data_IF_890870996495
#
_entry.id   IF_890870996495
#
_cell.length_a   1.000
_cell.length_b   1.000
_cell.length_c   1.000
_cell.angle_alpha   90.00
_cell.angle_beta   90.00
_cell.angle_gamma   90.00
#
_symmetry.space_group_name_H-M   'P 1'
#
loop_
_entity.id
_entity.type
_entity.pdbx_description
1 polymer ?
#
# COMPACT_ATOMS: atom_id res chain seq x y z
N UNK A 1 -6.50 7.24 -14.23
CA UNK A 1 -5.37 6.55 -13.21
C UNK A 1 -5.39 7.09 -11.82
N UNK A 2 -5.39 6.95 -10.82
CA UNK A 2 -5.76 7.13 -8.95
C UNK A 2 -3.99 6.45 -8.68
N UNK A 3 -3.44 7.53 -7.79
CA UNK A 3 -2.20 6.62 -7.36
C UNK A 3 -1.96 7.00 -5.80
N UNK A 4 -2.01 6.01 -4.95
CA UNK A 4 -1.52 6.13 -3.34
C UNK A 4 0.18 6.15 -3.13
N UNK A 5 0.58 7.43 -2.31
CA UNK A 5 2.19 7.22 -2.07
C UNK A 5 1.87 7.49 -0.80
N UNK A 6 2.34 6.68 -0.23
CA UNK A 6 2.92 6.17 1.37
C UNK A 6 1.92 7.24 2.37
N UNK A 7 0.81 6.47 2.11
CA UNK A 7 -0.68 6.65 3.05
C UNK A 7 -0.99 5.44 3.34
N UNK A 8 -1.25 3.66 3.14
CA UNK A 8 -2.19 3.18 3.83
C UNK A 8 -1.71 2.58 4.60
N UNK A 9 -0.59 2.55 5.46
CA UNK A 9 -0.26 1.99 6.57
C UNK A 9 -0.27 3.00 7.50
N UNK A 10 -0.66 4.48 7.55
CA UNK A 10 -0.89 5.60 8.31
C UNK A 10 -2.04 5.96 8.80
N UNK A 11 -3.01 4.88 7.69
CA UNK A 11 -4.72 5.06 8.06
C UNK A 11 -4.79 4.08 9.53
N UNK A 12 -4.99 3.72 10.44
CA UNK A 12 -4.96 2.94 11.88
C UNK A 12 -6.56 2.85 11.64
N UNK A 13 -7.58 3.59 11.99
CA UNK A 13 -8.77 3.39 11.88
C UNK A 13 -9.52 2.66 10.62
N UNK A 14 -10.17 1.33 10.88
CA UNK A 14 -10.63 0.84 10.26
C UNK A 14 -11.30 1.57 8.98
N UNK A 15 -12.66 2.06 9.66
CA UNK A 15 -12.96 3.18 8.66
C UNK A 15 -12.51 3.71 7.49
N UNK A 16 -11.72 4.57 8.47
CA UNK A 16 -11.12 5.37 7.16
C UNK A 16 -10.32 4.70 6.37
N UNK A 17 -9.56 3.73 6.48
CA UNK A 17 -8.40 2.66 5.21
C UNK A 17 -9.70 2.55 4.63
N UNK A 18 -10.97 1.68 4.59
CA UNK A 18 -11.94 1.19 3.92
C UNK A 18 -12.71 2.60 3.03
N UNK A 19 -12.81 3.31 3.60
CA UNK A 19 -13.78 4.78 2.45
C UNK A 19 -11.52 5.06 1.38
N UNK A 20 -10.85 5.14 2.21
CA UNK A 20 -9.40 5.46 1.14
C UNK A 20 -9.59 4.22 0.45
N UNK A 21 -9.56 3.40 0.12
CA UNK A 21 -9.20 2.36 -0.74
C UNK A 21 -10.44 2.14 -1.65
N UNK A 22 -11.72 2.35 -1.39
CA UNK A 22 -12.78 2.57 -1.78
C UNK A 22 -12.95 3.99 -2.98
N UNK A 23 -12.48 4.76 -2.66
CA UNK A 23 -12.29 6.11 -2.92
C UNK A 23 -11.08 6.14 -3.93
N UNK A 24 -9.53 5.41 -3.79
CA UNK A 24 -8.92 4.92 -4.81
C UNK A 24 -9.28 4.38 -6.03
N UNK A 25 -9.78 2.93 -5.64
CA UNK A 25 -10.10 2.02 -6.71
C UNK A 25 -11.25 2.35 -7.61
N UNK A 26 -12.29 3.09 -6.69
CA UNK A 26 -13.74 3.91 -7.67
C UNK A 26 -13.16 5.35 -8.88
N UNK A 27 -12.12 5.90 -8.41
CA UNK A 27 -10.95 7.07 -8.78
C UNK A 27 -10.82 6.50 -10.19
N UNK A 28 -10.54 5.66 -10.43
CA UNK A 28 -9.78 5.09 -11.85
C UNK A 28 -10.55 3.93 -12.71
N UNK A 29 -10.41 4.31 -13.80
CA UNK A 29 -11.40 3.10 -14.66
C UNK A 29 -10.31 1.94 -15.03
N UNK A 30 -9.16 2.31 -15.07
CA UNK A 30 -8.26 1.34 -15.60
C UNK A 30 -7.13 0.88 -14.89
N UNK A 31 -6.18 2.25 -14.24
CA UNK A 31 -4.76 1.60 -13.36
C UNK A 31 -5.04 2.38 -11.69
N UNK A 32 -4.17 1.62 -11.28
CA UNK A 32 -4.29 1.96 -9.74
C UNK A 32 -2.28 1.70 -9.57
N UNK A 33 -2.04 2.57 -8.71
CA UNK A 33 -0.70 2.35 -8.39
C UNK A 33 -0.67 2.69 -6.92
N UNK A 34 -0.17 2.06 -6.22
CA UNK A 34 0.14 2.00 -5.04
C UNK A 34 1.59 2.31 -4.59
N UNK A 35 2.04 2.88 -3.73
CA UNK A 35 3.61 2.52 -3.46
C UNK A 35 3.29 2.70 -1.54
N UNK A 36 3.64 1.80 -0.99
CA UNK A 36 3.00 0.95 0.20
C UNK A 36 4.19 0.12 0.73
N UNK A 37 4.00 -0.25 1.78
CA UNK A 37 4.59 -1.38 2.80
C UNK A 37 3.33 -2.36 2.80
N UNK A 38 3.79 -3.64 2.47
CA UNK A 38 3.21 -4.78 2.02
C UNK A 38 3.55 -5.51 2.79
N UNK A 39 2.84 -6.45 4.17
CA UNK A 39 3.13 -7.00 5.33
C UNK A 39 3.16 -7.00 6.46
N UNK A 40 3.35 -7.98 6.94
CA UNK A 40 3.19 -7.59 8.97
C UNK A 40 5.21 -7.40 9.56
N UNK A 41 5.24 -7.13 10.04
CA UNK A 41 6.63 -6.26 10.71
C UNK A 41 6.18 -6.07 11.92
N UNK A 42 6.61 -7.20 13.10
CA UNK A 42 6.81 -6.98 14.09
C UNK A 42 7.98 -6.22 14.77
N UNK A 43 8.12 -4.99 14.79
CA UNK A 43 8.22 -3.81 15.46
C UNK A 43 7.51 -3.37 15.84
N UNK A 44 7.92 -2.51 16.93
CA UNK A 44 7.78 -1.66 17.81
C UNK A 44 6.94 -0.43 16.98
N UNK A 45 5.58 -0.63 16.95
CA UNK A 45 4.66 0.88 15.85
C UNK A 45 4.40 2.09 16.42
N UNK A 46 5.06 2.61 15.78
CA UNK A 46 4.73 4.56 15.86
C UNK A 46 2.70 4.50 15.95
N UNK A 47 1.97 5.03 16.99
CA UNK A 47 0.62 4.74 17.41
C UNK A 47 0.03 5.03 15.74
N UNK A 48 0.96 5.86 15.34
CA UNK A 48 0.18 6.38 13.40
C UNK A 48 0.62 5.81 12.35
N UNK A 49 0.97 4.23 13.04
CA UNK A 49 1.25 3.36 11.66
C UNK A 49 0.68 2.10 12.25
N UNK A 50 0.17 0.86 10.94
CA UNK A 50 -0.66 -0.25 11.26
C UNK A 50 -0.20 -0.93 9.99
N UNK A 51 0.72 -1.93 9.79
CA UNK A 51 1.28 -2.94 8.83
C UNK A 51 -0.03 -3.30 8.52
N UNK A 52 -0.65 -3.73 7.30
CA UNK A 52 -1.06 -4.77 7.07
C UNK A 52 -1.06 -5.21 5.34
N UNK A 53 -1.25 -6.23 5.49
CA UNK A 53 -1.29 -7.82 3.82
C UNK A 53 -2.70 -6.67 2.87
N UNK A 54 -1.93 -5.37 2.34
CA UNK A 54 -2.92 -4.53 1.87
C UNK A 54 -3.41 -5.18 0.13
N UNK A 55 -2.46 -6.03 -0.17
CA UNK A 55 -2.63 -7.09 -1.84
C UNK A 55 -3.86 -7.80 -1.63
N UNK A 56 -3.79 -8.96 -0.48
CA UNK A 56 -4.46 -9.76 0.09
C UNK A 56 -5.88 -9.20 0.21
N UNK A 57 -5.96 -8.11 1.24
CA UNK A 57 -7.74 -7.14 0.93
C UNK A 57 -8.10 -6.71 -0.47
N UNK A 58 -7.12 -5.89 -1.10
CA UNK A 58 -7.60 -5.68 -2.25
C UNK A 58 -8.33 -6.64 -3.18
N UNK A 59 -7.35 -7.88 -2.89
CA UNK A 59 -7.67 -9.01 -3.52
C UNK A 59 -9.22 -9.95 -3.62
N UNK A 60 -9.34 -9.25 -2.01
CA UNK A 60 -10.66 -9.82 -1.68
C UNK A 60 -12.12 -8.83 -2.28
N UNK A 61 -11.80 -7.86 -1.78
CA UNK A 61 -12.41 -6.79 -2.41
C UNK A 61 -12.80 -6.00 -3.79
N UNK A 62 -11.76 -5.49 -4.38
CA UNK A 62 -11.72 -5.21 -5.57
C UNK A 62 -11.56 -6.50 -6.82
N UNK A 63 -12.23 -7.13 -6.68
CA UNK A 63 -12.48 -8.43 -7.60
C UNK A 63 -12.26 -7.56 -9.49
N UNK A 64 -12.41 -6.66 -9.82
CA UNK A 64 -12.08 -5.60 -10.87
C UNK A 64 -11.12 -5.25 -11.16
N UNK A 65 -10.35 -6.03 -10.46
CA UNK A 65 -8.83 -4.97 -10.62
C UNK A 65 -7.63 -6.46 -9.87
N UNK A 66 -7.11 -6.33 -11.26
CA UNK A 66 -5.61 -7.58 -10.25
C UNK A 66 -4.70 -6.99 -10.83
N UNK A 67 -3.27 -7.62 -9.66
CA UNK A 67 -1.98 -6.74 -9.51
C UNK A 67 -1.12 -7.18 -10.97
N UNK A 68 -0.66 -6.58 -11.71
CA UNK A 68 -0.23 -6.55 -12.80
C UNK A 68 1.71 -6.58 -13.01
N UNK A 69 2.21 -5.97 -11.64
CA UNK A 69 3.54 -5.34 -11.09
C UNK A 69 3.73 -5.07 -10.08
N UNK A 70 4.88 -5.94 -9.34
CA UNK A 70 5.34 -5.14 -8.07
C UNK A 70 6.99 -5.01 -8.81
N UNK A 71 7.11 -3.30 -8.16
CA UNK A 71 8.38 -3.08 -8.44
C UNK A 71 8.99 -2.58 -7.24
N UNK A 72 10.27 -3.31 -6.93
CA UNK A 72 10.89 -3.81 -5.53
C UNK A 72 11.75 -1.98 -5.78
N UNK A 73 11.49 -1.66 -4.13
CA UNK A 73 12.23 -0.05 -3.96
C UNK A 73 13.71 -0.41 -3.67
N UNK A 74 14.40 0.66 -4.63
CA UNK A 74 15.80 0.40 -4.52
C UNK A 74 16.93 0.52 -3.45
N UNK A 75 15.65 1.85 -3.01
CA UNK A 75 16.23 2.42 -1.18
C UNK A 75 15.43 1.48 -0.35
N UNK A 76 15.02 -0.10 -0.40
CA UNK A 76 14.80 -0.36 0.70
C UNK A 76 15.35 -0.56 2.18
N UNK A 77 14.63 -0.30 3.00
CA UNK A 77 14.99 -0.26 4.26
C UNK A 77 15.29 -1.47 4.85
N UNK A 78 16.30 -1.21 5.49
CA UNK A 78 16.59 -2.57 6.85
C UNK A 78 16.83 -1.81 8.06
N UNK A 79 16.61 -2.64 9.08
CA UNK A 79 17.02 -2.06 10.67
C UNK A 79 18.42 -1.11 11.01
N UNK A 80 19.23 -1.54 10.06
CA UNK A 80 20.54 -1.12 10.03
C UNK A 80 20.88 0.25 8.91
N UNK A 81 20.08 0.67 8.12
CA UNK A 81 19.64 1.42 7.09
C UNK A 81 19.14 3.08 7.89
N UNK A 82 19.91 3.51 6.82
CA UNK A 82 19.20 5.42 7.12
C UNK A 82 17.43 5.61 7.32
N UNK A 83 17.00 6.15 8.04
CA UNK A 83 15.84 6.38 8.11
C UNK A 83 15.09 7.78 7.40
N UNK A 84 16.24 8.37 6.76
CA UNK A 84 15.71 9.69 5.88
C UNK A 84 16.12 9.15 4.74
N UNK A 85 16.55 8.02 4.05
CA UNK A 85 17.18 8.01 2.84
C UNK A 85 16.49 6.57 2.38
N UNK A 86 15.73 5.75 3.21
CA UNK A 86 15.39 4.89 2.70
C UNK A 86 13.59 4.36 3.15
N UNK A 87 13.40 3.37 2.80
CA UNK A 87 11.20 2.88 3.35
C UNK A 87 11.23 1.76 2.90
N UNK A 88 10.66 1.16 3.82
CA UNK A 88 10.10 -0.33 3.29
C UNK A 88 9.07 -0.54 2.42
N UNK A 89 8.44 0.64 1.99
CA UNK A 89 7.50 0.66 0.99
C UNK A 89 8.26 -0.01 -0.56
N UNK A 90 7.02 -1.00 -1.32
CA UNK A 90 7.02 -0.86 -2.51
C UNK A 90 6.10 -0.67 -3.55
N UNK A 91 6.25 -0.55 -4.88
CA UNK A 91 5.24 -0.11 -6.02
C UNK A 91 4.73 -1.07 -6.26
N UNK A 92 3.17 -0.95 -6.32
CA UNK A 92 2.10 -2.07 -6.55
C UNK A 92 1.28 -1.45 -7.75
N UNK A 93 1.06 -2.23 -8.71
CA UNK A 93 0.26 -1.49 -10.14
C UNK A 93 -0.58 -2.73 -10.22
N UNK A 94 -1.91 -1.96 -10.18
CA UNK A 94 -3.09 -2.87 -10.43
C UNK A 94 -4.00 -2.52 -11.97
N UNK A 95 -4.22 -3.12 -12.58
CA UNK A 95 -4.95 -3.00 -13.96
C UNK A 95 -6.45 -3.57 -13.65
N UNK A 96 -7.66 -2.45 -13.94
CA UNK A 96 -9.02 -3.02 -14.71
C UNK A 96 -8.98 -4.54 -14.78
N UNK A 97 -10.25 -5.47 -14.47
CA UNK A 97 -10.02 -6.76 -15.67
C UNK A 97 -11.10 -6.05 -16.65
#
# INVERSE_FOLDING_TARGET
MSISLDVLYHLVEPNVYENYMNNLFGSSNKWVGIYSYDGKLDLPMASHVLYREHNDYIKEHFKNFRLVEIIKNQYKRTLSSDPETTSWCDFFFYESV
#
